data_IF_935123284230
#
_entry.id   IF_935123284230
#
_cell.length_a   1.000
_cell.length_b   1.000
_cell.length_c   1.000
_cell.angle_alpha   90.00
_cell.angle_beta   90.00
_cell.angle_gamma   90.00
#
_symmetry.space_group_name_H-M   'P 1'
#
loop_
_entity.id
_entity.type
_entity.pdbx_description
1 polymer ?
#
# COMPACT_ATOMS: atom_id res chain seq x y z
N UNK A 1 3.29 -17.00 22.38
CA UNK A 1 4.87 -15.87 22.26
C UNK A 1 5.38 -16.42 23.59
N UNK A 2 4.64 -16.31 25.45
CA UNK A 2 5.50 -16.14 25.95
C UNK A 2 6.99 -17.53 26.06
N UNK A 3 6.07 -18.36 25.87
CA UNK A 3 6.61 -19.53 25.50
C UNK A 3 7.91 -19.77 24.70
N UNK A 4 7.95 -18.92 24.04
CA UNK A 4 9.11 -18.61 23.13
C UNK A 4 10.23 -17.18 23.13
N UNK A 5 10.22 -16.96 24.76
CA UNK A 5 10.61 -15.65 25.63
C UNK A 5 10.48 -14.67 25.33
N UNK A 6 9.03 -14.42 24.50
CA UNK A 6 8.22 -12.94 24.85
C UNK A 6 8.13 -12.43 25.71
N UNK A 7 8.26 -11.11 25.91
CA UNK A 7 7.79 -10.16 26.76
C UNK A 7 6.21 -9.62 26.98
N UNK A 8 5.31 -9.60 27.06
CA UNK A 8 4.18 -8.50 26.63
C UNK A 8 4.51 -7.12 28.03
N UNK A 9 4.32 -6.49 27.56
CA UNK A 9 4.23 -4.80 27.86
C UNK A 9 2.77 -3.75 28.09
N UNK A 10 2.23 -3.28 29.17
CA UNK A 10 1.33 -2.71 29.02
C UNK A 10 1.64 -1.31 28.72
N UNK A 11 2.07 -0.69 27.13
CA UNK A 11 2.14 0.71 27.16
C UNK A 11 3.84 0.53 26.19
N UNK A 12 3.96 1.90 25.95
CA UNK A 12 5.40 2.05 25.49
C UNK A 12 6.53 2.47 26.60
N UNK A 13 5.98 2.55 28.10
CA UNK A 13 7.00 2.82 28.78
C UNK A 13 8.36 1.88 28.81
N UNK A 14 9.31 1.91 29.07
CA UNK A 14 10.39 1.21 29.68
C UNK A 14 10.73 -0.24 27.81
N UNK A 15 10.26 0.03 27.28
CA UNK A 15 10.69 -0.80 25.63
C UNK A 15 11.98 -0.30 25.50
N UNK A 16 12.70 0.50 25.85
CA UNK A 16 14.57 0.42 25.55
C UNK A 16 14.71 0.91 24.26
N UNK A 17 15.41 0.68 23.38
CA UNK A 17 16.13 0.84 21.90
C UNK A 17 15.21 -0.42 21.78
N UNK A 18 14.48 -0.04 20.73
CA UNK A 18 14.34 -0.78 19.53
C UNK A 18 14.97 -0.96 17.95
N UNK A 19 15.02 -2.39 17.83
CA UNK A 19 15.79 -2.58 16.49
C UNK A 19 14.85 -2.05 15.40
N UNK A 20 13.35 -2.99 15.67
CA UNK A 20 12.24 -3.39 14.54
C UNK A 20 11.26 -3.06 15.39
N UNK A 21 10.24 -2.95 14.78
CA UNK A 21 8.87 -2.57 15.00
C UNK A 21 7.98 -3.79 13.66
N UNK A 22 7.15 -4.77 14.63
CA UNK A 22 6.23 -5.14 13.61
C UNK A 22 4.59 -4.67 13.81
N UNK A 23 4.33 -3.93 13.12
CA UNK A 23 2.90 -3.46 13.40
C UNK A 23 1.62 -4.47 12.62
N UNK A 24 1.02 -4.96 13.84
CA UNK A 24 -0.49 -5.78 14.02
C UNK A 24 -1.42 -5.57 14.69
N UNK A 25 -1.62 -4.11 14.50
CA UNK A 25 -2.41 -3.18 15.89
C UNK A 25 -4.07 -3.75 14.93
N UNK A 26 -3.80 -3.50 13.53
CA UNK A 26 -5.35 -3.59 12.80
C UNK A 26 -5.06 -3.93 11.60
N UNK A 27 -5.76 -5.19 10.82
CA UNK A 27 -5.77 -5.26 9.69
C UNK A 27 -6.92 -4.79 8.97
N UNK A 28 -7.24 -5.80 7.66
CA UNK A 28 -8.47 -5.06 7.16
C UNK A 28 -10.04 -5.17 8.33
N UNK A 29 -10.30 -5.61 9.39
CA UNK A 29 -11.20 -5.07 10.12
C UNK A 29 -11.15 -4.05 10.58
N UNK A 30 -10.17 -2.94 10.78
CA UNK A 30 -9.96 -1.69 11.47
C UNK A 30 -10.98 -0.88 10.25
N UNK A 31 -11.55 -0.36 11.30
CA UNK A 31 -12.48 1.32 10.98
C UNK A 31 -12.00 2.05 11.69
N UNK A 32 -12.58 3.03 11.20
CA UNK A 32 -12.40 4.79 11.85
C UNK A 32 -11.29 5.26 12.52
N UNK A 33 -10.10 4.84 12.17
CA UNK A 33 -8.78 4.68 13.27
C UNK A 33 -8.44 4.33 14.58
N UNK A 34 -7.08 4.56 14.73
CA UNK A 34 -6.38 4.25 15.57
C UNK A 34 -7.51 4.33 16.82
N UNK A 35 -7.52 3.70 17.90
CA UNK A 35 -7.21 3.71 19.31
C UNK A 35 -6.28 4.70 20.00
N UNK A 36 -6.56 5.18 21.21
CA UNK A 36 -5.70 6.62 21.65
C UNK A 36 -4.79 5.60 22.17
N UNK A 37 -4.80 4.37 23.00
CA UNK A 37 -3.76 3.32 23.25
C UNK A 37 -3.10 3.30 22.13
N UNK A 38 -3.43 3.32 20.73
CA UNK A 38 -2.41 2.72 19.66
C UNK A 38 -2.20 4.06 19.34
N UNK A 39 -2.70 4.96 19.18
CA UNK A 39 -1.84 6.15 19.02
C UNK A 39 -0.41 6.78 19.76
N UNK A 40 -0.48 6.24 21.00
CA UNK A 40 0.43 6.52 21.61
C UNK A 40 1.69 5.79 20.69
N UNK A 41 1.44 4.22 21.03
CA UNK A 41 2.30 3.63 20.87
C UNK A 41 3.14 4.18 18.94
N UNK A 42 2.25 4.68 17.60
CA UNK A 42 2.96 5.12 16.57
C UNK A 42 3.35 6.24 17.19
N UNK A 43 3.24 7.42 17.79
CA UNK A 43 3.59 8.20 18.12
C UNK A 43 5.18 8.43 18.72
N UNK A 44 5.41 6.87 20.15
CA UNK A 44 6.66 6.57 20.47
C UNK A 44 7.82 6.03 19.14
N UNK A 45 7.18 5.07 18.62
CA UNK A 45 7.93 4.83 16.99
C UNK A 45 7.93 5.70 16.23
N UNK A 46 7.31 6.56 15.85
CA UNK A 46 7.56 7.70 14.90
C UNK A 46 8.83 8.45 15.05
N UNK A 47 8.53 9.06 16.59
CA UNK A 47 9.89 9.40 17.12
C UNK A 47 11.06 8.94 16.91
N UNK A 48 11.19 8.04 17.65
CA UNK A 48 12.76 6.93 17.64
C UNK A 48 13.08 6.77 16.23
N UNK A 49 12.46 6.89 15.19
CA UNK A 49 12.75 6.02 13.50
C UNK A 49 13.41 5.17 13.85
N UNK A 50 12.67 4.09 14.52
CA UNK A 50 12.80 2.74 14.31
C UNK A 50 12.22 2.23 13.00
N UNK A 51 12.97 1.27 12.36
CA UNK A 51 12.39 0.76 11.11
C UNK A 51 10.73 -0.18 11.79
N UNK A 52 9.94 -0.01 10.33
CA UNK A 52 8.83 -0.91 10.70
C UNK A 52 8.11 -1.38 9.21
N UNK A 53 8.06 -2.68 10.02
CA UNK A 53 7.63 -3.60 8.87
C UNK A 53 5.60 -3.51 9.60
N UNK A 54 4.92 -3.28 8.51
CA UNK A 54 3.36 -3.93 8.82
C UNK A 54 3.08 -4.51 7.65
N UNK A 55 2.28 -5.89 9.00
CA UNK A 55 1.54 -6.89 8.47
C UNK A 55 -0.29 -6.87 7.75
N UNK A 56 -0.20 -6.82 6.90
CA UNK A 56 -1.19 -6.72 5.89
C UNK A 56 -1.73 -5.52 5.64
N UNK A 57 -1.53 -4.40 6.03
CA UNK A 57 -1.88 -3.40 6.01
C UNK A 57 -1.41 -2.81 7.62
N UNK A 58 -0.95 -1.07 6.72
CA UNK A 58 -0.23 0.32 8.20
C UNK A 58 -1.78 -0.15 8.63
N UNK A 59 -1.05 0.03 10.17
CA UNK A 59 -2.48 -0.23 10.74
C UNK A 59 -3.47 1.47 11.15
N UNK A 60 -4.66 1.40 11.01
CA UNK A 60 -5.38 3.12 11.14
C UNK A 60 -5.89 3.37 9.59
N UNK A 61 -5.06 2.73 8.79
CA UNK A 61 -5.63 3.33 7.25
C UNK A 61 -6.68 2.14 6.85
N UNK A 62 -7.72 2.43 6.01
CA UNK A 62 -9.06 2.00 5.12
C UNK A 62 -8.75 1.26 3.96
N UNK A 63 -8.87 -0.24 4.06
CA UNK A 63 -8.18 -0.85 3.26
C UNK A 63 -9.00 -1.03 2.20
N UNK A 64 -10.16 -0.55 1.47
CA UNK A 64 -10.66 0.01 0.44
C UNK A 64 -10.81 0.97 -0.22
N UNK A 65 -10.78 1.98 0.25
CA UNK A 65 -11.03 3.60 0.15
C UNK A 65 -9.58 4.17 0.11
N UNK A 66 -8.57 3.74 0.85
CA UNK A 66 -6.87 4.37 1.37
C UNK A 66 -7.07 5.43 2.12
N UNK A 67 -8.39 5.64 2.67
CA UNK A 67 -8.56 6.90 3.73
C UNK A 67 -7.96 6.62 4.83
N UNK A 68 -7.52 7.08 5.58
CA UNK A 68 -6.85 7.94 7.17
C UNK A 68 -7.75 8.61 7.76
N UNK A 69 -7.91 7.99 9.14
CA UNK A 69 -8.95 8.80 10.03
C UNK A 69 -7.99 9.32 11.01
N UNK A 70 -7.43 10.15 11.29
CA UNK A 70 -6.53 10.32 12.06
C UNK A 70 -5.10 10.34 12.12
N UNK A 71 -4.46 9.23 12.74
CA UNK A 71 -3.40 9.04 12.91
C UNK A 71 -3.20 7.73 12.74
N UNK A 72 -2.10 7.18 11.95
CA UNK A 72 -1.69 5.54 11.36
C UNK A 72 -0.35 5.36 11.45
N UNK A 73 0.21 3.90 10.87
CA UNK A 73 1.54 3.80 11.32
C UNK A 73 2.13 3.94 9.70
N UNK A 74 3.50 4.58 9.64
CA UNK A 74 4.20 4.52 8.35
C UNK A 74 5.10 3.47 8.26
N UNK A 75 4.74 2.75 7.55
CA UNK A 75 5.85 1.22 7.41
C UNK A 75 6.92 1.85 6.56
N UNK A 76 8.56 1.64 6.48
CA UNK A 76 9.27 1.09 5.33
C UNK A 76 9.02 -0.01 4.84
N UNK A 77 8.19 -0.59 4.82
CA UNK A 77 7.45 -2.12 4.46
C UNK A 77 6.64 -2.65 4.81
N UNK A 78 5.79 -3.22 3.89
CA UNK A 78 4.12 -3.43 4.39
C UNK A 78 4.33 -5.19 3.53
N UNK A 79 3.94 -6.08 4.47
CA UNK A 79 3.66 -7.74 3.71
C UNK A 79 2.18 -7.88 3.61
N UNK A 80 1.67 -8.06 2.56
CA UNK A 80 0.29 -8.29 2.19
C UNK A 80 0.18 -9.73 1.79
N UNK A 81 -1.26 -10.15 1.78
CA UNK A 81 -1.60 -11.64 1.61
C UNK A 81 -2.48 -11.43 0.69
N UNK A 82 -2.62 -12.77 -0.46
CA UNK A 82 -3.37 -13.00 -1.19
C UNK A 82 -3.56 -12.18 -2.50
N UNK A 83 -3.75 -10.42 -2.04
CA UNK A 83 -4.21 -9.57 -2.94
C UNK A 83 -3.60 -8.59 -2.36
N UNK A 84 -3.44 -6.99 -3.38
CA UNK A 84 -3.32 -6.26 -3.07
C UNK A 84 -4.75 -5.60 -2.70
N UNK A 85 -4.45 -4.99 -1.45
CA UNK A 85 -5.74 -4.49 -1.07
C UNK A 85 -5.59 -3.10 -1.18
N UNK A 86 -6.84 -2.07 -2.57
CA UNK A 86 -6.96 -1.06 -2.86
C UNK A 86 -5.92 0.03 -1.99
N UNK A 87 -6.64 0.57 -0.83
CA UNK A 87 -5.75 1.38 -0.08
C UNK A 87 -4.26 1.48 0.31
N UNK A 88 -3.76 0.02 -0.07
CA UNK A 88 -2.02 -0.16 -0.14
C UNK A 88 -1.83 0.98 -1.74
N UNK A 89 -2.55 1.12 -2.41
CA UNK A 89 -2.13 1.55 -3.56
C UNK A 89 -2.52 3.43 -4.47
N UNK A 90 -3.93 3.70 -2.98
CA UNK A 90 -4.64 4.86 -3.30
C UNK A 90 -3.93 6.11 -2.43
N UNK A 91 -3.65 6.78 -2.01
CA UNK A 91 -3.20 7.84 -1.62
C UNK A 91 -4.52 8.45 -0.87
N UNK A 92 -4.18 8.92 0.78
CA UNK A 92 -2.89 9.16 1.09
C UNK A 92 -2.47 7.79 1.70
N UNK A 93 -3.21 6.37 1.78
CA UNK A 93 -2.79 5.50 2.80
C UNK A 93 -1.21 5.07 1.70
N UNK A 94 -1.23 4.80 1.04
CA UNK A 94 -0.09 4.54 0.34
C UNK A 94 1.04 5.13 0.51
N UNK A 95 1.25 6.61 1.19
CA UNK A 95 2.57 6.98 1.57
C UNK A 95 2.49 6.22 3.27
N UNK A 96 1.49 5.72 3.04
CA UNK A 96 1.66 4.65 4.69
C UNK A 96 2.18 3.63 4.67
N UNK A 97 2.26 2.83 3.69
CA UNK A 97 2.78 1.54 3.10
C UNK A 97 4.29 1.08 3.35
N UNK A 98 4.87 2.12 2.39
CA UNK A 98 6.27 1.81 2.16
C UNK A 98 6.72 0.94 0.98
N UNK A 99 7.54 -0.06 1.28
CA UNK A 99 7.81 -1.16 0.09
C UNK A 99 6.94 -2.41 0.17
N UNK A 100 6.15 -2.34 -0.84
CA UNK A 100 5.20 -3.38 -0.80
C UNK A 100 5.60 -4.92 -1.06
N UNK A 101 5.29 -5.58 -0.44
CA UNK A 101 5.64 -7.31 -0.84
C UNK A 101 4.21 -8.11 -0.31
N UNK A 102 4.23 -8.68 -1.73
CA UNK A 102 2.67 -9.53 -1.60
C UNK A 102 3.59 -10.91 -1.63
N UNK A 103 2.68 -11.60 -0.20
CA UNK A 103 3.09 -13.30 -0.36
C UNK A 103 1.80 -13.79 -0.80
N UNK A 104 1.94 -14.78 -1.24
CA UNK A 104 0.83 -15.66 -1.97
C UNK A 104 0.42 -16.45 -1.20
N UNK A 105 -0.58 -16.84 -0.68
CA UNK A 105 -0.97 -17.93 0.79
C UNK A 105 -2.33 -18.75 0.23
N UNK A 106 -2.32 -18.91 -1.36
CA UNK A 106 -3.39 -19.63 -2.29
C UNK A 106 -4.53 -19.59 -1.99
N UNK A 107 -4.96 -17.90 -2.18
CA UNK A 107 -6.25 -17.51 -2.28
C UNK A 107 -6.94 -17.63 -4.24
N UNK A 108 -5.86 -17.73 -4.48
CA UNK A 108 -6.14 -17.66 -6.00
C UNK A 108 -8.09 -17.93 -6.86
N UNK A 109 -7.80 -19.39 -6.52
CA UNK A 109 -9.31 -20.20 -6.84
C UNK A 109 -10.43 -19.60 -5.65
N UNK A 110 -10.36 -18.51 -4.50
CA UNK A 110 -11.56 -18.50 -3.69
C UNK A 110 -11.80 -16.82 -3.93
N UNK A 111 -11.10 -16.17 -4.80
CA UNK A 111 -11.17 -14.81 -5.81
C UNK A 111 -11.80 -14.40 -6.42
N UNK A 112 -12.74 -13.62 -6.48
CA UNK A 112 -13.46 -13.32 -7.79
C UNK A 112 -13.11 -13.27 -9.08
N UNK A 113 -13.39 -13.31 -10.08
CA UNK A 113 -13.27 -13.30 -11.13
C UNK A 113 -14.61 -12.73 -12.43
N UNK A 114 -14.02 -11.39 -12.90
CA UNK A 114 -13.04 -11.02 -12.83
C UNK A 114 -12.77 -9.87 -11.79
N UNK A 115 -11.74 -9.60 -11.31
CA UNK A 115 -11.26 -8.47 -10.60
C UNK A 115 -11.86 -7.29 -10.89
N UNK A 116 -12.81 -6.60 -9.67
CA UNK A 116 -12.89 -5.10 -9.32
C UNK A 116 -11.93 -4.18 -9.87
N UNK A 117 -10.82 -4.51 -9.63
CA UNK A 117 -9.60 -3.86 -9.79
C UNK A 117 -8.74 -4.39 -9.92
N UNK A 118 -7.47 -3.87 -10.70
CA UNK A 118 -6.60 -4.39 -11.42
C UNK A 118 -5.35 -3.44 -11.29
N UNK A 119 -4.00 -3.86 -10.23
CA UNK A 119 -3.00 -2.83 -10.41
C UNK A 119 -1.72 -3.41 -11.38
N UNK A 120 -1.89 -2.50 -12.74
CA UNK A 120 -0.70 -2.93 -13.80
C UNK A 120 0.51 -3.17 -13.26
N UNK A 121 1.26 -3.83 -13.92
CA UNK A 121 2.88 -3.83 -13.41
C UNK A 121 3.48 -3.90 -15.07
N UNK A 122 4.57 -3.52 -14.56
CA UNK A 122 5.53 -3.02 -15.94
C UNK A 122 5.27 -4.54 -17.30
N UNK A 123 5.37 -5.64 -16.58
CA UNK A 123 4.58 -6.34 -17.77
C UNK A 123 3.72 -6.78 -18.41
N UNK A 124 2.52 -6.05 -17.97
CA UNK A 124 0.83 -5.46 -17.95
C UNK A 124 1.18 -4.58 -19.39
N UNK A 125 1.49 -3.32 -18.44
CA UNK A 125 2.03 -1.94 -19.71
C UNK A 125 2.69 -2.95 -20.96
N UNK A 126 3.61 -3.58 -20.51
CA UNK A 126 4.80 -4.01 -21.75
C UNK A 126 3.66 -4.82 -23.01
N UNK A 127 2.77 -5.84 -22.50
CA UNK A 127 2.03 -6.36 -23.44
C UNK A 127 0.81 -5.93 -23.76
N UNK A 128 0.53 -4.64 -23.15
CA UNK A 128 -0.35 -4.18 -23.89
C UNK A 128 -0.03 -2.73 -24.96
N UNK A 129 1.31 -2.53 -24.83
CA UNK A 129 1.94 -1.60 -25.86
C UNK A 129 1.84 -2.21 -26.86
N UNK A 130 1.65 -2.03 -28.51
CA UNK A 130 1.85 -2.16 -29.51
C UNK A 130 3.14 -2.17 -29.95
N UNK A 131 3.54 -3.35 -30.90
CA UNK A 131 5.42 -3.29 -30.87
C UNK A 131 4.98 -3.28 -32.76
N UNK A 132 5.46 -2.53 -33.08
CA UNK A 132 6.18 -2.13 -34.78
C UNK A 132 6.74 -3.36 -35.60
N UNK A 133 5.98 -3.76 -36.24
CA UNK A 133 6.58 -4.54 -37.39
C UNK A 133 7.16 -4.23 -38.46
N UNK A 134 7.41 -5.17 -39.36
CA UNK A 134 8.52 -4.73 -40.91
C UNK A 134 7.19 -3.55 -41.66
N UNK A 135 5.96 -3.87 -41.24
CA UNK A 135 5.30 -3.11 -42.58
C UNK A 135 4.65 -2.01 -41.58
N UNK A 136 5.16 -1.52 -40.56
CA UNK A 136 4.37 -0.18 -39.84
C UNK A 136 5.46 0.81 -40.18
N UNK A 137 4.58 1.37 -41.08
CA UNK A 137 4.76 2.95 -41.52
C UNK A 137 4.23 4.12 -40.65
N UNK A 138 4.45 5.41 -41.35
CA UNK A 138 4.24 6.70 -40.24
C UNK A 138 2.50 6.83 -40.20
N UNK A 139 1.60 5.84 -41.64
CA UNK A 139 0.33 6.32 -41.40
C UNK A 139 -0.25 5.13 -41.39
N UNK A 140 0.15 3.95 -41.46
CA UNK A 140 -0.32 2.44 -40.34
C UNK A 140 -0.45 2.36 -39.12
N UNK A 141 0.54 3.44 -38.35
CA UNK A 141 0.24 3.82 -36.62
C UNK A 141 -0.44 4.93 -36.42
N UNK A 142 -1.23 5.18 -36.86
CA UNK A 142 -2.84 6.17 -37.09
C UNK A 142 -1.95 7.36 -36.81
N UNK A 143 -2.96 8.32 -37.27
CA UNK A 143 -2.67 9.71 -37.06
C UNK A 143 -3.45 10.48 -36.25
N UNK A 144 -3.18 11.11 -35.48
CA UNK A 144 -4.49 12.14 -34.22
C UNK A 144 -3.83 13.93 -34.64
N UNK A 145 -4.95 14.01 -34.61
CA UNK A 145 -4.87 15.81 -34.64
C UNK A 145 -5.45 16.15 -33.13
N UNK A 146 -4.93 16.74 -32.69
CA UNK A 146 -5.21 17.85 -31.41
C UNK A 146 -5.74 18.95 -31.57
N UNK A 147 -6.94 19.56 -31.30
CA UNK A 147 -7.37 20.86 -31.21
C UNK A 147 -7.49 21.20 -29.77
N UNK A 148 -6.53 21.63 -29.59
CA UNK A 148 -6.10 22.33 -28.16
C UNK A 148 -5.93 23.97 -27.87
N UNK A 149 -5.69 24.30 -27.09
CA UNK A 149 -5.78 25.84 -26.71
C UNK A 149 -6.42 27.00 -26.75
N UNK A 150 -6.45 28.01 -26.17
CA UNK A 150 -7.23 28.91 -26.12
C UNK A 150 -5.66 30.60 -25.86
N UNK A 151 -5.95 31.74 -25.91
CA UNK A 151 -5.29 32.64 -25.55
C UNK A 151 -4.74 32.56 -24.20
N UNK A 152 -5.09 32.39 -22.95
CA UNK A 152 -5.09 31.86 -22.17
C UNK A 152 -4.12 30.53 -21.68
N UNK A 153 -4.39 29.94 -22.21
CA UNK A 153 -3.80 28.27 -21.94
C UNK A 153 -3.31 28.07 -23.73
N UNK A 154 -1.70 28.11 -24.02
CA UNK A 154 -1.34 28.29 -25.29
C UNK A 154 -1.15 26.59 -25.46
N UNK A 155 -0.60 26.18 -24.09
CA UNK A 155 0.14 25.54 -24.06
C UNK A 155 -0.26 23.98 -24.07
#
# INVERSE_FOLDING_TARGET
FRAAGGQVVDGPDGLGVLDLVVDGITGIGGRGGLREDATELVHTVTRDRTPVISVDLPSGVEADTGEVHGEAVRADATVTFGTYKPGLLIDPAAEHAGALRLVDIGLGPELPEPPDLEALQYADVAALLPVPGAESDKYRRGVVGVVAGSERYPG
#
